data_IF_939094158361
#
_entry.id   IF_939094158361
#
_cell.length_a   1.000
_cell.length_b   1.000
_cell.length_c   1.000
_cell.angle_alpha   90.00
_cell.angle_beta   90.00
_cell.angle_gamma   90.00
#
_symmetry.space_group_name_H-M   'P 1'
#
loop_
_entity.id
_entity.type
_entity.pdbx_description
1 polymer ?
#
# COMPACT_ATOMS: atom_id res chain seq x y z
N UNK A 1 -4.49 0.25 -14.89
CA UNK A 1 -4.52 0.27 -13.17
C UNK A 1 -4.53 2.03 -13.59
N UNK A 2 -5.21 3.10 -12.60
CA UNK A 2 -4.81 4.26 -12.04
C UNK A 2 -4.78 4.60 -10.91
N UNK A 3 -4.57 5.86 -10.99
CA UNK A 3 -4.55 5.85 -9.35
C UNK A 3 -5.63 5.90 -8.21
N UNK A 4 -6.71 5.82 -8.96
CA UNK A 4 -8.08 5.78 -7.60
C UNK A 4 -7.85 3.67 -7.61
N UNK A 5 -8.11 3.15 -8.67
CA UNK A 5 -7.56 1.82 -8.47
C UNK A 5 -6.59 1.26 -7.29
N UNK A 6 -5.62 1.58 -7.44
CA UNK A 6 -4.49 1.78 -6.82
C UNK A 6 -4.26 1.93 -5.41
N UNK A 7 -4.93 3.41 -5.28
CA UNK A 7 -5.20 3.49 -3.50
C UNK A 7 -6.50 3.22 -3.27
N UNK A 8 -7.34 2.10 -3.66
CA UNK A 8 -8.08 1.51 -2.89
C UNK A 8 -7.33 -0.21 -2.33
N UNK A 9 -6.37 -0.48 -3.05
CA UNK A 9 -5.18 -1.96 -2.66
C UNK A 9 -5.24 -1.01 -1.02
N UNK A 10 -4.92 -2.53 -0.25
CA UNK A 10 -4.77 -2.35 0.87
C UNK A 10 -3.31 -1.93 1.64
N UNK A 11 -3.03 -0.54 2.13
CA UNK A 11 -1.71 -0.52 2.04
C UNK A 11 -0.80 -1.58 2.61
N UNK A 12 -1.51 -2.55 3.51
CA UNK A 12 -1.11 -3.29 4.36
C UNK A 12 -0.40 -3.94 3.36
N UNK A 13 -1.41 -4.70 1.93
CA UNK A 13 -1.12 -5.56 1.08
C UNK A 13 0.58 -4.76 0.33
N UNK A 14 0.28 -3.75 0.46
CA UNK A 14 1.25 -2.92 -0.68
C UNK A 14 2.48 -3.22 -0.11
N UNK A 15 2.66 -2.26 1.10
CA UNK A 15 3.55 -2.87 2.36
C UNK A 15 4.31 -4.71 2.27
N UNK A 16 3.31 -5.37 2.86
CA UNK A 16 4.05 -6.84 2.68
C UNK A 16 4.99 -7.44 1.32
N UNK A 17 4.33 -7.19 -0.06
CA UNK A 17 4.90 -7.30 -0.73
C UNK A 17 6.18 -6.70 -1.53
N UNK A 18 6.81 -5.02 -0.79
CA UNK A 18 7.80 -4.84 -0.32
C UNK A 18 8.79 -5.57 0.67
N UNK A 19 8.21 -6.44 1.44
CA UNK A 19 9.12 -6.65 2.15
C UNK A 19 8.64 -6.32 4.07
N UNK A 20 8.22 -5.47 4.41
CA UNK A 20 7.66 -4.84 5.17
C UNK A 20 6.34 -5.57 6.10
N UNK A 21 6.42 -5.85 7.04
CA UNK A 21 5.86 -6.37 8.26
C UNK A 21 5.43 -5.34 9.56
N UNK A 22 4.49 -5.92 9.76
CA UNK A 22 3.97 -4.65 11.29
C UNK A 22 4.98 -5.22 12.03
N UNK A 23 5.50 -4.08 13.42
CA UNK A 23 5.81 -4.07 14.54
C UNK A 23 4.55 -4.74 15.02
N UNK A 24 3.48 -3.56 15.57
CA UNK A 24 2.31 -4.35 16.00
C UNK A 24 0.88 -3.91 15.01
N UNK A 25 -0.50 -4.56 15.80
CA UNK A 25 -1.30 -4.01 15.35
C UNK A 25 -2.51 -4.49 15.96
N UNK A 26 -3.77 -3.52 15.25
CA UNK A 26 -4.93 -3.86 15.67
C UNK A 26 -6.00 -3.65 14.67
N UNK A 27 -7.20 -4.03 15.05
CA UNK A 27 -8.27 -3.91 13.95
C UNK A 27 -8.46 -2.15 13.31
N UNK A 28 -7.73 -1.23 13.60
CA UNK A 28 -8.39 -0.29 13.40
C UNK A 28 -6.50 0.68 12.90
N UNK A 29 -5.34 0.13 13.39
CA UNK A 29 -4.12 1.21 13.01
C UNK A 29 -2.98 -0.66 12.67
N UNK A 30 -2.45 -0.92 12.07
CA UNK A 30 -0.67 -1.15 12.09
C UNK A 30 0.54 -0.12 12.62
N UNK A 31 1.61 -0.31 12.73
CA UNK A 31 2.51 0.01 13.24
C UNK A 31 3.81 -0.26 12.67
N UNK A 32 4.59 0.43 12.00
CA UNK A 32 5.67 -0.34 11.08
C UNK A 32 7.16 1.03 11.73
N UNK A 33 8.17 -0.17 11.40
CA UNK A 33 9.30 0.67 11.43
C UNK A 33 9.39 1.19 10.25
N UNK A 34 9.85 2.73 10.00
CA UNK A 34 10.27 3.37 9.12
C UNK A 34 10.49 2.65 7.77
N UNK A 35 9.58 2.19 6.72
CA UNK A 35 10.23 2.00 5.26
C UNK A 35 10.87 3.04 4.38
N UNK A 36 10.83 3.79 4.86
CA UNK A 36 11.97 4.86 3.73
C UNK A 36 13.22 5.00 4.84
N UNK A 37 13.50 4.66 5.42
CA UNK A 37 15.10 4.79 6.17
C UNK A 37 15.14 3.54 7.09
N UNK A 38 16.39 3.13 7.42
CA UNK A 38 17.13 2.43 8.26
C UNK A 38 16.88 2.68 9.78
N UNK A 39 15.94 2.91 10.62
CA UNK A 39 15.64 3.33 11.68
C UNK A 39 14.79 2.36 12.68
N UNK A 40 15.20 2.62 13.96
CA UNK A 40 14.64 1.06 14.53
C UNK A 40 13.29 1.75 15.33
N UNK A 41 12.72 2.71 14.98
CA UNK A 41 11.50 3.07 15.75
C UNK A 41 10.63 2.63 14.82
N UNK A 42 8.93 2.63 16.04
CA UNK A 42 8.20 1.89 14.85
C UNK A 42 7.09 3.86 14.63
N UNK A 43 7.84 4.37 13.64
CA UNK A 43 7.13 5.43 13.53
C UNK A 43 6.35 5.65 12.51
N UNK A 44 5.99 4.49 11.71
CA UNK A 44 5.48 4.69 10.40
C UNK A 44 4.12 4.03 11.16
N UNK A 45 2.97 4.41 10.36
CA UNK A 45 1.40 3.81 10.73
C UNK A 45 0.23 4.09 10.07
N UNK A 46 -0.11 2.93 9.75
CA UNK A 46 -1.30 3.14 8.56
C UNK A 46 -2.53 3.26 9.46
N UNK A 47 -3.56 3.61 8.91
CA UNK A 47 -4.92 3.63 9.64
C UNK A 47 -5.83 2.93 8.74
N UNK A 48 -6.04 1.66 8.98
CA UNK A 48 -6.59 1.16 8.08
C UNK A 48 -8.45 1.23 7.52
N UNK A 49 -8.73 1.83 8.42
CA UNK A 49 -10.34 2.48 8.19
C UNK A 49 -9.88 3.38 6.88
N UNK A 50 -8.93 4.53 6.61
CA UNK A 50 -8.84 5.13 6.16
C UNK A 50 -7.62 4.85 4.63
N UNK A 51 -7.11 3.09 5.06
CA UNK A 51 -6.12 3.20 4.16
C UNK A 51 -5.53 4.39 4.17
N UNK A 52 -4.71 4.53 4.27
CA UNK A 52 -3.96 6.04 4.78
C UNK A 52 -2.83 5.77 5.77
N UNK A 53 -1.39 6.42 5.17
CA UNK A 53 -0.21 6.13 6.49
C UNK A 53 0.35 7.22 6.84
N UNK A 54 0.84 7.50 8.02
CA UNK A 54 1.17 9.00 8.88
C UNK A 54 2.85 8.43 9.01
N UNK A 55 4.04 9.06 8.44
CA UNK A 55 5.56 8.97 9.26
C UNK A 55 5.38 9.93 9.96
N UNK A 56 5.08 9.69 11.43
CA UNK A 56 5.74 10.51 12.72
C UNK A 56 6.93 11.51 12.84
N UNK A 57 7.72 10.72 12.15
CA UNK A 57 9.16 11.15 12.46
C UNK A 57 9.51 12.21 11.59
N UNK A 58 8.78 12.54 10.36
CA UNK A 58 8.52 13.58 9.56
C UNK A 58 7.81 14.30 9.41
N UNK A 59 6.37 14.43 10.11
CA UNK A 59 5.12 14.66 9.85
C UNK A 59 4.48 14.69 8.51
N UNK A 60 4.54 13.46 7.91
CA UNK A 60 3.99 13.26 6.71
C UNK A 60 2.95 12.09 6.69
N UNK A 61 2.12 12.49 5.87
CA UNK A 61 1.45 10.94 5.58
C UNK A 61 0.67 11.19 3.93
N UNK A 62 -0.34 10.16 3.26
CA UNK A 62 -0.89 9.93 2.07
C UNK A 62 -1.26 8.56 2.24
N UNK A 63 -2.07 8.62 1.01
CA UNK A 63 -2.12 7.40 0.19
C UNK A 63 -1.06 6.45 -0.27
N UNK A 64 -1.66 5.37 -1.00
CA UNK A 64 -0.51 4.26 -1.69
C UNK A 64 0.14 5.20 -2.68
N UNK A 65 -0.34 5.83 -3.50
CA UNK A 65 0.16 6.21 -4.60
C UNK A 65 1.17 7.11 -4.44
N UNK A 66 0.85 8.13 -2.83
CA UNK A 66 1.93 9.14 -2.43
C UNK A 66 3.25 8.21 -1.83
N UNK A 67 2.94 6.73 -1.06
CA UNK A 67 3.58 6.30 -0.54
C UNK A 67 4.79 5.68 -1.37
N UNK A 68 4.23 5.12 -2.80
CA UNK A 68 4.76 4.80 -3.58
C UNK A 68 6.12 5.89 -4.31
N UNK A 69 5.25 6.64 -4.74
CA UNK A 69 6.08 7.75 -4.98
C UNK A 69 7.54 8.36 -4.20
N UNK A 70 7.32 8.07 -3.03
CA UNK A 70 8.61 8.61 -2.22
C UNK A 70 9.22 7.65 -1.83
N UNK A 71 8.72 5.86 -1.88
CA UNK A 71 9.24 4.72 -1.60
C UNK A 71 10.40 4.52 -2.63
N UNK A 72 9.97 4.87 -4.14
CA UNK A 72 10.65 4.56 -4.98
C UNK A 72 10.89 5.76 -6.14
N UNK A 73 10.72 7.34 -5.52
CA UNK A 73 11.81 8.13 -5.91
C UNK A 73 10.97 8.22 -7.54
N UNK A 74 10.13 8.19 -7.74
CA UNK A 74 9.28 8.24 -9.17
C UNK A 74 8.20 8.98 -9.14
N UNK A 75 7.96 9.23 -10.27
CA UNK A 75 6.25 10.08 -11.24
C UNK A 75 5.20 9.01 -10.61
N UNK A 76 4.00 9.62 -10.38
CA UNK A 76 2.93 8.68 -10.54
C UNK A 76 2.51 7.50 -11.82
N UNK A 77 3.33 8.23 -12.69
CA UNK A 77 2.98 6.94 -13.78
C UNK A 77 4.21 5.78 -13.66
N UNK A 78 5.24 5.96 -13.10
CA UNK A 78 6.05 4.92 -12.75
C UNK A 78 5.26 4.51 -11.68
N UNK A 79 4.68 4.69 -10.51
CA UNK A 79 4.11 4.10 -9.47
C UNK A 79 3.04 3.30 -10.56
N UNK A 80 2.20 3.70 -11.27
CA UNK A 80 1.06 2.76 -11.92
C UNK A 80 1.81 1.82 -12.50
N UNK A 81 2.95 1.94 -13.40
CA UNK A 81 3.60 0.70 -14.12
C UNK A 81 4.18 -0.21 -13.39
N UNK A 82 4.60 0.25 -12.19
CA UNK A 82 4.99 -0.92 -11.06
C UNK A 82 3.59 -1.42 -10.64
N UNK A 83 2.82 -0.89 -10.49
CA UNK A 83 1.62 -1.50 -9.57
C UNK A 83 1.15 -2.12 -10.52
N UNK A 84 0.95 -2.27 -12.03
CA UNK A 84 0.28 -3.00 -13.23
C UNK A 84 1.10 -4.50 -13.09
N UNK A 85 2.10 -4.55 -12.68
CA UNK A 85 3.18 -6.00 -12.70
C UNK A 85 3.01 -6.88 -11.25
N UNK A 86 2.51 -6.04 -10.35
CA UNK A 86 1.89 -6.87 -9.23
C UNK A 86 0.97 -6.95 -9.05
N UNK A 87 0.61 -8.38 -8.31
CA UNK A 87 -0.59 -9.57 -8.27
C UNK A 87 -1.33 -8.79 -7.00
N UNK A 88 -1.60 -8.22 -6.69
CA UNK A 88 -3.04 -8.08 -5.06
C UNK A 88 -3.77 -8.53 -4.91
N UNK A 89 -3.68 -9.05 -4.09
CA UNK A 89 -4.93 -9.88 -3.77
C UNK A 89 -6.41 -8.96 -3.72
N UNK A 90 -6.22 -8.23 -2.98
CA UNK A 90 -6.96 -6.87 -2.84
C UNK A 90 -7.32 -5.87 -4.20
N UNK A 91 -7.12 -6.32 -5.15
CA UNK A 91 -7.43 -5.32 -6.24
C UNK A 91 -8.43 -6.05 -6.92
N UNK A 92 -9.24 -5.78 -7.71
CA UNK A 92 -10.91 -6.10 -8.58
C UNK A 92 -10.60 -5.83 -9.82
N UNK A 93 -10.01 -6.43 -10.89
CA UNK A 93 -10.12 -6.03 -11.83
C UNK A 93 -11.64 -5.47 -12.22
N UNK A 94 -11.82 -4.48 -13.23
CA UNK A 94 -13.24 -4.64 -13.92
C UNK A 94 -13.99 -5.77 -14.95
N UNK A 95 -13.43 -6.49 -14.90
CA UNK A 95 -13.74 -8.16 -15.40
C UNK A 95 -14.38 -8.63 -14.46
N UNK A 96 -14.59 -8.84 -14.58
CA UNK A 96 -14.53 -9.37 -14.37
C UNK A 96 -15.04 -10.70 -14.20
N UNK A 97 -15.50 -11.07 -14.30
CA UNK A 97 -15.87 -11.65 -14.24
C UNK A 97 -15.99 -12.63 -14.02
N UNK A 98 -15.56 -12.89 -14.17
CA UNK A 98 -15.37 -13.79 -13.77
C UNK A 98 -15.60 -14.06 -13.23
N UNK A 99 -15.83 -14.48 -13.73
CA UNK A 99 -15.59 -14.97 -13.33
C UNK A 99 -15.02 -15.31 -12.86
N UNK A 100 -15.52 -16.12 -12.87
CA UNK A 100 -14.86 -16.42 -12.28
C UNK A 100 -14.45 -17.36 -11.77
N UNK A 101 -14.84 -17.05 -12.37
CA UNK A 101 -14.42 -17.07 -11.43
C UNK A 101 -13.91 -18.03 -10.59
N UNK A 102 -14.49 -17.85 -11.23
CA UNK A 102 -14.09 -17.50 -10.80
C UNK A 102 -13.94 -17.72 -10.27
N UNK A 103 -14.09 -18.31 -10.71
CA UNK A 103 -13.61 -17.95 -10.58
C UNK A 103 -13.06 -18.28 -9.86
N UNK A 104 -14.20 -18.53 -9.90
CA UNK A 104 -13.55 -17.89 -9.67
C UNK A 104 -13.16 -18.43 -9.76
N UNK A 105 -13.47 -18.77 -9.67
CA UNK A 105 -12.68 -18.40 -10.15
C UNK A 105 -11.98 -18.35 -9.70
#
# INVERSE_FOLDING_TARGET
MNCKQFNNISLEEVLVSLGHHPTKQNEKEAWYLNPFANENHASFKINKTLNYWYLHSEGIGGNNTDFMMKYLNVSVKEVLEWAEKQNFSSFQPQNDIHLKNSTPN
#
